data_IF_213394430416
#
_entry.id   IF_213394430416
#
_cell.length_a   1.000
_cell.length_b   1.000
_cell.length_c   1.000
_cell.angle_alpha   90.00
_cell.angle_beta   90.00
_cell.angle_gamma   90.00
#
_symmetry.space_group_name_H-M   'P 1'
#
loop_
_entity.id
_entity.type
_entity.pdbx_description
1 polymer ?
#
# COMPACT_ATOMS: atom_id res chain seq x y z
N UNK A 1 -19.10 23.54 -46.39
CA UNK A 1 -19.15 21.89 -46.17
C UNK A 1 -17.61 22.20 -45.37
N UNK A 2 -16.78 22.74 -45.57
CA UNK A 2 -15.60 22.35 -44.52
C UNK A 2 -15.40 22.79 -42.99
N UNK A 3 -16.11 24.15 -42.74
CA UNK A 3 -16.12 24.74 -41.32
C UNK A 3 -16.38 23.79 -40.23
N UNK A 4 -17.47 22.71 -40.40
CA UNK A 4 -18.47 21.50 -39.53
C UNK A 4 -16.73 20.93 -39.23
N UNK A 5 -16.07 20.61 -39.85
CA UNK A 5 -15.04 19.26 -39.64
C UNK A 5 -14.24 20.18 -38.17
N UNK A 6 -13.67 21.57 -38.84
CA UNK A 6 -13.26 22.53 -37.44
C UNK A 6 -13.23 22.59 -36.11
N UNK A 7 -15.09 22.62 -35.76
CA UNK A 7 -15.28 22.43 -34.42
C UNK A 7 -15.66 21.07 -34.03
N UNK A 8 -16.16 19.81 -35.11
CA UNK A 8 -15.42 18.71 -34.16
C UNK A 8 -14.00 18.10 -33.43
N UNK A 9 -13.48 18.82 -34.33
CA UNK A 9 -11.97 18.36 -33.38
C UNK A 9 -11.90 19.54 -32.45
N UNK A 10 -12.47 20.66 -32.10
CA UNK A 10 -12.11 21.98 -31.21
C UNK A 10 -13.06 20.87 -29.82
N UNK A 11 -13.94 20.21 -30.24
CA UNK A 11 -14.81 20.01 -29.10
C UNK A 11 -14.51 18.56 -28.25
N UNK A 12 -13.33 18.16 -29.51
CA UNK A 12 -12.67 16.43 -29.13
C UNK A 12 -11.38 16.48 -28.07
N UNK A 13 -11.12 17.98 -27.95
CA UNK A 13 -9.56 18.58 -27.29
C UNK A 13 -9.96 19.26 -25.88
N UNK A 14 -11.20 19.35 -25.96
CA UNK A 14 -11.51 20.31 -24.95
C UNK A 14 -12.43 19.68 -23.89
N UNK A 15 -13.10 18.15 -24.45
CA UNK A 15 -13.46 17.66 -23.40
C UNK A 15 -12.40 16.56 -22.67
N UNK A 16 -11.44 16.13 -22.90
CA UNK A 16 -10.76 15.94 -21.93
C UNK A 16 -9.93 16.94 -20.76
N UNK A 17 -10.25 17.61 -20.77
CA UNK A 17 -9.80 18.66 -19.80
C UNK A 17 -10.55 19.18 -19.11
N UNK A 18 -11.37 18.48 -18.73
CA UNK A 18 -12.68 18.59 -17.34
C UNK A 18 -12.74 17.49 -16.89
N UNK A 19 -11.66 16.89 -16.54
CA UNK A 19 -11.51 15.47 -14.87
C UNK A 19 -11.17 16.62 -14.21
N UNK A 20 -11.89 16.89 -13.41
CA UNK A 20 -11.68 17.85 -12.44
C UNK A 20 -11.04 17.10 -11.32
N UNK A 21 -9.78 17.55 -10.57
CA UNK A 21 -9.09 17.15 -9.61
C UNK A 21 -10.14 16.60 -8.54
N UNK A 22 -10.81 15.67 -8.53
CA UNK A 22 -11.78 15.16 -7.26
C UNK A 22 -10.72 14.27 -6.68
N UNK A 23 -10.57 14.76 -5.32
CA UNK A 23 -10.25 14.43 -4.82
C UNK A 23 -10.75 12.48 -4.50
N UNK A 24 -9.88 11.79 -4.64
CA UNK A 24 -10.71 10.35 -4.54
C UNK A 24 -10.85 9.83 -3.32
N UNK A 25 -11.82 10.00 -2.54
CA UNK A 25 -12.42 9.86 -1.07
C UNK A 25 -12.11 8.46 -1.02
N UNK A 26 -12.61 7.67 -1.80
CA UNK A 26 -12.79 6.49 -1.51
C UNK A 26 -11.45 5.70 -1.84
N UNK A 27 -10.50 6.09 -1.98
CA UNK A 27 -8.93 5.84 -2.71
C UNK A 27 -8.45 6.43 -1.49
N UNK A 28 -8.49 7.64 -0.99
CA UNK A 28 -8.19 8.08 0.77
C UNK A 28 -8.27 7.32 2.03
N UNK A 29 -9.85 6.49 1.73
CA UNK A 29 -10.36 5.55 2.85
C UNK A 29 -9.73 4.38 2.81
N UNK A 30 -9.58 3.54 1.79
CA UNK A 30 -8.92 2.32 1.51
C UNK A 30 -7.47 2.59 2.34
N UNK A 31 -6.45 3.75 1.86
CA UNK A 31 -5.34 3.90 1.92
C UNK A 31 -5.42 4.22 3.57
N UNK A 32 -5.96 4.91 4.22
CA UNK A 32 -5.67 4.53 5.62
C UNK A 32 -6.14 4.02 6.64
N UNK A 33 -7.09 2.93 5.94
CA UNK A 33 -7.80 1.69 6.46
C UNK A 33 -6.30 0.78 6.49
N UNK A 34 -5.83 0.79 5.40
CA UNK A 34 -4.57 -0.31 5.31
C UNK A 34 -3.12 0.15 5.97
N UNK A 35 -3.42 1.20 6.39
CA UNK A 35 -2.24 1.81 7.50
C UNK A 35 -2.43 1.50 8.87
N UNK A 36 -1.88 0.80 9.47
CA UNK A 36 -1.35 0.46 11.19
C UNK A 36 -1.03 1.81 12.05
N UNK A 37 -2.02 2.07 13.36
CA UNK A 37 -1.16 3.32 14.14
C UNK A 37 -0.17 2.36 14.80
N UNK A 38 0.90 2.55 14.91
CA UNK A 38 2.38 2.19 15.83
C UNK A 38 1.78 2.31 16.89
N UNK A 39 1.34 3.42 17.69
CA UNK A 39 1.23 3.98 18.80
C UNK A 39 -0.08 3.17 20.04
N UNK A 40 -0.62 2.46 18.88
CA UNK A 40 -2.50 2.81 19.33
C UNK A 40 -2.64 0.65 19.31
N UNK A 41 -3.66 0.31 20.11
CA UNK A 41 -3.81 -0.97 20.43
C UNK A 41 -4.54 -1.33 19.01
N UNK A 42 -3.71 -1.82 18.31
CA UNK A 42 -4.64 -3.04 17.10
C UNK A 42 -5.40 -1.81 16.38
N UNK A 43 -5.60 -0.59 16.22
CA UNK A 43 -5.96 0.00 15.66
C UNK A 43 -5.01 0.65 14.17
N UNK A 44 -5.80 1.04 13.13
CA UNK A 44 -5.98 1.48 12.03
C UNK A 44 -5.64 3.22 11.82
N UNK A 45 -5.64 3.48 11.42
CA UNK A 45 -4.72 5.56 11.18
C UNK A 45 -6.34 5.87 11.08
N UNK A 46 -7.40 5.42 10.04
CA UNK A 46 -8.51 5.79 10.27
C UNK A 46 -9.27 5.91 11.76
N UNK A 47 -9.53 5.37 12.07
CA UNK A 47 -10.36 5.02 13.34
C UNK A 47 -9.28 5.51 14.88
N UNK A 48 -8.27 5.81 14.60
CA UNK A 48 -7.16 6.58 16.20
C UNK A 48 -6.98 7.69 16.10
N UNK A 49 -7.20 8.54 17.15
CA UNK A 49 -7.18 9.94 17.28
C UNK A 49 -5.51 9.88 18.42
N UNK A 50 -5.09 9.05 18.44
CA UNK A 50 -3.49 9.04 18.63
C UNK A 50 -2.72 10.20 17.68
N UNK A 51 -2.22 11.41 18.36
CA UNK A 51 -1.82 12.43 17.35
C UNK A 51 -0.53 11.98 16.26
N UNK A 52 0.21 10.80 16.36
CA UNK A 52 0.46 10.33 15.11
C UNK A 52 -0.34 9.65 14.04
N UNK A 53 -1.51 9.41 14.50
CA UNK A 53 -2.77 8.72 13.40
C UNK A 53 -3.13 10.01 12.87
N UNK A 54 -3.11 11.13 13.27
CA UNK A 54 -3.67 12.40 12.84
C UNK A 54 -2.90 12.91 11.88
N UNK A 55 -1.21 12.86 12.28
CA UNK A 55 -0.32 13.28 10.97
C UNK A 55 -0.71 12.68 9.95
N UNK A 56 -0.26 11.48 10.36
CA UNK A 56 -0.08 10.54 8.85
C UNK A 56 -1.40 10.64 8.16
N UNK A 57 -2.73 10.75 8.81
CA UNK A 57 -4.10 11.42 7.87
C UNK A 57 -3.60 12.59 7.22
N UNK A 58 -3.12 13.72 7.59
CA UNK A 58 -3.12 14.48 7.18
C UNK A 58 -1.78 14.54 6.05
N UNK A 59 -0.74 13.66 6.22
CA UNK A 59 0.07 13.35 5.25
C UNK A 59 -0.07 12.70 4.27
N UNK A 60 -0.93 11.96 4.11
CA UNK A 60 -1.49 10.84 3.31
C UNK A 60 -2.38 11.81 2.07
N UNK A 61 -3.56 12.72 3.12
CA UNK A 61 -4.12 13.36 2.16
C UNK A 61 -3.07 14.69 1.48
N UNK A 62 -2.06 15.36 1.76
CA UNK A 62 -0.95 15.66 1.01
C UNK A 62 -0.63 15.36 0.22
N UNK A 63 -0.04 14.16 0.29
CA UNK A 63 0.45 13.44 -0.79
C UNK A 63 -0.78 13.08 -1.97
N UNK A 64 -2.00 12.67 -1.82
CA UNK A 64 -3.33 12.49 -2.44
C UNK A 64 -3.28 13.51 -3.24
N UNK A 65 -3.60 14.50 -2.67
CA UNK A 65 -3.33 15.95 -3.47
C UNK A 65 -2.32 16.17 -4.02
N UNK A 66 -1.35 16.10 -4.07
CA UNK A 66 0.09 16.01 -4.76
C UNK A 66 0.33 15.21 -5.97
N UNK A 67 -0.88 14.54 -6.19
CA UNK A 67 -0.71 13.25 -7.35
C UNK A 67 -0.20 12.05 -7.57
N UNK A 68 0.51 11.85 -6.01
CA UNK A 68 1.47 10.82 -5.63
C UNK A 68 0.73 9.32 -6.06
N UNK A 69 1.52 8.10 -6.61
CA UNK A 69 0.82 6.76 -6.58
C UNK A 69 0.22 6.43 -5.04
N UNK A 70 -0.15 5.38 -4.79
CA UNK A 70 -0.55 4.28 -3.95
C UNK A 70 0.47 3.83 -3.68
N UNK A 71 1.46 3.13 -4.48
CA UNK A 71 2.67 2.60 -4.04
C UNK A 71 3.85 3.57 -3.95
N UNK A 72 3.75 4.66 -4.39
CA UNK A 72 4.62 5.70 -3.33
C UNK A 72 4.38 6.38 -2.20
N UNK A 73 3.15 6.35 -1.73
CA UNK A 73 2.91 6.76 -0.33
C UNK A 73 3.03 5.67 0.71
N UNK A 74 2.93 4.52 -0.22
CA UNK A 74 3.06 2.81 1.44
C UNK A 74 4.83 2.87 1.61
N UNK A 75 5.50 3.16 0.04
CA UNK A 75 7.07 3.09 0.35
C UNK A 75 7.65 4.17 1.13
N UNK A 76 7.21 5.55 1.14
CA UNK A 76 7.38 6.64 1.87
C UNK A 76 6.94 5.84 3.25
N UNK A 77 6.08 5.62 3.69
CA UNK A 77 5.73 5.39 4.76
C UNK A 77 6.41 4.39 5.66
N UNK A 78 6.74 3.06 4.92
CA UNK A 78 7.66 2.02 5.26
C UNK A 78 9.08 3.03 5.42
N UNK A 79 9.79 3.65 4.22
CA UNK A 79 11.35 4.17 4.47
C UNK A 79 11.03 4.82 5.88
N UNK A 80 10.03 5.80 6.10
CA UNK A 80 10.29 6.56 7.56
C UNK A 80 9.75 6.06 8.60
N UNK A 81 9.15 4.78 8.50
CA UNK A 81 8.50 4.36 9.60
C UNK A 81 8.74 2.78 10.23
N UNK A 82 8.75 2.41 9.33
CA UNK A 82 8.86 0.70 9.33
C UNK A 82 7.55 0.20 8.11
N UNK A 83 8.31 -1.44 7.83
CA UNK A 83 7.54 -2.33 7.03
C UNK A 83 6.32 -2.87 8.03
N UNK A 84 6.41 -2.31 8.95
CA UNK A 84 5.00 -2.94 10.09
C UNK A 84 3.91 -1.82 9.76
N UNK A 85 4.42 -1.33 9.25
CA UNK A 85 3.25 0.38 9.71
C UNK A 85 2.02 -0.25 8.53
N UNK A 86 2.15 -0.71 7.32
CA UNK A 86 1.29 -1.40 6.41
C UNK A 86 0.55 -2.83 7.23
N UNK A 87 -0.65 -3.12 7.22
CA UNK A 87 -1.10 -4.65 7.03
C UNK A 87 -0.14 -5.74 6.36
N UNK A 88 -0.08 -5.28 5.00
CA UNK A 88 0.53 -6.31 4.29
C UNK A 88 1.64 -5.21 4.19
N UNK A 89 2.78 -5.47 4.89
CA UNK A 89 4.06 -5.69 4.23
C UNK A 89 4.90 -6.06 2.92
N UNK A 90 5.71 -5.60 2.33
CA UNK A 90 6.21 -5.93 1.04
C UNK A 90 7.29 -7.01 1.34
N UNK A 91 7.37 -8.00 0.93
CA UNK A 91 7.82 -9.36 0.59
C UNK A 91 9.37 -9.15 0.48
N UNK A 92 10.03 -8.59 1.30
CA UNK A 92 11.42 -8.43 1.19
C UNK A 92 12.21 -9.75 1.30
N UNK A 93 13.51 -9.72 1.06
CA UNK A 93 14.10 -10.89 1.01
C UNK A 93 14.62 -11.82 2.06
N UNK A 94 14.79 -10.78 3.38
CA UNK A 94 15.09 -10.82 4.48
C UNK A 94 14.09 -11.71 5.02
N UNK A 95 12.86 -11.14 4.99
CA UNK A 95 11.74 -12.43 5.45
C UNK A 95 11.18 -13.39 4.88
N UNK A 96 11.96 -13.68 3.50
CA UNK A 96 12.14 -14.87 2.99
C UNK A 96 12.43 -16.08 3.61
N UNK A 97 14.05 -15.20 4.44
CA UNK A 97 14.99 -16.39 4.86
C UNK A 97 14.10 -16.82 6.31
N UNK A 98 13.31 -16.25 7.02
CA UNK A 98 12.32 -16.45 8.35
C UNK A 98 11.27 -17.38 7.57
N UNK A 99 10.49 -17.22 6.29
CA UNK A 99 9.63 -18.29 5.87
C UNK A 99 10.46 -19.82 5.67
N UNK A 100 11.89 -19.86 5.39
CA UNK A 100 12.67 -20.98 5.30
C UNK A 100 12.39 -22.03 6.05
N UNK A 101 12.95 -21.39 7.76
CA UNK A 101 12.56 -21.90 8.65
C UNK A 101 11.99 -23.22 8.76
N UNK A 102 10.60 -22.87 8.95
CA UNK A 102 9.20 -24.28 8.85
C UNK A 102 9.80 -25.28 8.03
N UNK A 103 9.97 -24.93 6.77
CA UNK A 103 10.35 -25.72 5.83
C UNK A 103 11.60 -26.99 5.85
N UNK A 104 12.74 -26.15 6.43
CA UNK A 104 13.92 -26.75 6.90
C UNK A 104 13.56 -27.50 8.34
N UNK A 105 12.80 -27.16 9.03
CA UNK A 105 12.65 -28.00 10.55
C UNK A 105 11.84 -29.09 10.09
N UNK A 106 10.90 -29.45 8.79
CA UNK A 106 10.57 -30.01 8.39
C UNK A 106 11.19 -31.32 7.57
N UNK A 107 12.07 -30.51 6.52
CA UNK A 107 13.43 -31.37 6.43
C UNK A 107 13.80 -32.18 7.47
N UNK A 108 14.70 -31.76 8.05
CA UNK A 108 15.63 -32.15 9.33
C UNK A 108 14.62 -33.41 10.42
N UNK A 109 13.19 -33.00 10.05
CA UNK A 109 12.70 -34.21 11.30
C UNK A 109 12.26 -35.15 10.36
N UNK A 110 11.69 -34.66 9.20
CA UNK A 110 11.65 -36.13 8.28
C UNK A 110 12.75 -36.84 7.91
N UNK A 111 14.15 -36.57 7.64
CA UNK A 111 15.32 -36.79 7.28
C UNK A 111 15.43 -37.83 8.58
N UNK A 112 15.72 -37.23 10.21
CA UNK A 112 15.56 -37.96 10.98
C UNK A 112 14.89 -38.63 11.37
N UNK A 113 13.55 -38.69 11.47
CA UNK A 113 12.96 -39.88 11.67
C UNK A 113 13.04 -41.16 10.35
N UNK A 114 13.52 -40.51 9.64
CA UNK A 114 13.79 -41.84 8.08
C UNK A 114 14.84 -42.65 8.24
N UNK A 115 16.09 -41.58 8.98
CA UNK A 115 17.69 -42.52 9.03
C UNK A 115 17.55 -43.05 10.62
N UNK A 116 16.44 -43.08 11.52
CA UNK A 116 16.22 -43.37 12.57
C UNK A 116 15.36 -45.15 12.27
N UNK A 117 14.52 -45.07 11.14
CA UNK A 117 13.74 -46.50 11.00
C UNK A 117 14.56 -47.13 10.63
N UNK A 118 15.64 -46.70 9.79
CA UNK A 118 16.61 -48.48 8.54
C UNK A 118 17.53 -48.63 9.52
N UNK A 119 18.26 -47.89 10.86
CA UNK A 119 18.70 -48.27 12.14
C UNK A 119 17.52 -49.54 12.90
#
# INVERSE_FOLDING_TARGET
MISKIKYILVGIIFFSNTYAEDFDNQRYQNLIEEIRCMVCQNQNIAESEAPLAVDLREKVKEMLLDGKSNIYIKNYLTDRYSDFILYDPPKNTQTALLWLGPVLFLVIITYLFYSRRER
#
